data_IF_949831346040
#
_entry.id   IF_949831346040
#
_cell.length_a   1.000
_cell.length_b   1.000
_cell.length_c   1.000
_cell.angle_alpha   90.00
_cell.angle_beta   90.00
_cell.angle_gamma   90.00
#
_symmetry.space_group_name_H-M   'P 1'
#
loop_
_entity.id
_entity.type
_entity.pdbx_description
1 polymer ?
#
# COMPACT_ATOMS: atom_id res chain seq x y z
N UNK A 1 3.24 12.30 -15.33
CA UNK A 1 4.38 11.60 -14.96
C UNK A 1 4.89 9.97 -14.61
N UNK A 2 5.80 9.54 -15.59
CA UNK A 2 6.00 7.67 -15.57
C UNK A 2 6.44 7.52 -14.66
N UNK A 3 5.71 7.05 -13.78
CA UNK A 3 6.66 6.37 -12.18
C UNK A 3 7.25 5.10 -12.61
N UNK A 4 8.75 5.02 -12.15
CA UNK A 4 9.14 3.93 -12.32
C UNK A 4 8.82 2.62 -11.76
N UNK A 5 8.76 1.55 -12.10
CA UNK A 5 8.30 0.47 -11.28
C UNK A 5 8.98 0.09 -9.95
N UNK A 6 10.20 0.56 -9.96
CA UNK A 6 10.78 0.65 -8.59
C UNK A 6 9.96 1.71 -7.58
N UNK A 7 9.69 3.06 -8.07
CA UNK A 7 9.14 3.69 -7.25
C UNK A 7 7.66 3.09 -6.17
N UNK A 8 6.90 2.16 -7.86
CA UNK A 8 5.58 1.44 -7.29
C UNK A 8 6.03 1.04 -6.13
N UNK A 9 6.73 0.05 -6.33
CA UNK A 9 7.45 -1.20 -5.44
C UNK A 9 7.82 -0.49 -3.90
N UNK A 10 8.87 1.02 -3.79
CA UNK A 10 8.52 1.44 -2.94
C UNK A 10 7.57 2.02 -1.92
N UNK A 11 6.52 2.64 -2.74
CA UNK A 11 5.24 2.95 -2.49
C UNK A 11 4.78 1.79 -1.15
N UNK A 12 4.62 0.86 -1.88
CA UNK A 12 4.17 -0.45 -1.33
C UNK A 12 4.60 -0.88 0.08
N UNK A 13 6.27 -1.27 -0.20
CA UNK A 13 6.97 -1.58 1.06
C UNK A 13 6.88 -0.14 2.15
N UNK A 14 6.54 1.11 1.56
CA UNK A 14 6.67 2.11 2.95
C UNK A 14 5.73 2.15 3.53
N UNK A 15 4.26 1.77 2.55
CA UNK A 15 2.88 1.77 3.01
C UNK A 15 3.12 0.37 4.17
N UNK A 16 3.73 -0.58 3.79
CA UNK A 16 3.58 -1.21 4.86
C UNK A 16 3.82 -1.06 6.25
N UNK A 17 5.45 -0.81 6.11
CA UNK A 17 5.64 0.03 7.31
C UNK A 17 5.30 0.86 8.24
N UNK A 18 4.43 2.02 7.09
CA UNK A 18 3.55 3.09 7.90
C UNK A 18 2.65 2.33 8.57
N UNK A 19 1.96 1.07 7.83
CA UNK A 19 0.76 0.42 9.05
C UNK A 19 1.17 -0.11 10.04
N UNK A 20 2.40 -0.63 9.70
CA UNK A 20 3.34 -0.99 11.22
C UNK A 20 3.30 -0.31 12.25
N UNK A 21 4.16 0.98 11.73
CA UNK A 21 4.22 1.81 12.63
C UNK A 21 2.68 2.37 13.12
N UNK A 22 1.61 2.00 12.57
CA UNK A 22 0.42 2.60 13.38
C UNK A 22 -0.06 1.66 13.94
N UNK A 23 0.08 0.43 13.47
CA UNK A 23 -0.52 -0.87 14.76
C UNK A 23 0.63 -0.91 15.93
N UNK A 24 1.61 -0.39 15.83
CA UNK A 24 2.18 -0.67 17.46
C UNK A 24 2.01 0.64 18.04
N UNK A 25 1.53 1.74 17.67
CA UNK A 25 1.23 2.97 18.04
C UNK A 25 2.44 3.64 18.05
N UNK A 26 3.27 4.09 17.19
CA UNK A 26 4.68 4.36 17.15
C UNK A 26 4.27 5.81 16.46
N UNK A 27 3.38 6.25 16.13
CA UNK A 27 2.86 7.63 15.89
C UNK A 27 2.44 8.71 16.86
N UNK A 28 3.07 9.58 17.28
CA UNK A 28 3.18 10.66 17.81
C UNK A 28 2.21 11.64 17.90
N UNK A 29 2.57 12.16 15.98
CA UNK A 29 2.05 13.13 15.44
C UNK A 29 1.27 13.24 14.08
N UNK A 30 0.03 13.06 14.80
CA UNK A 30 -1.32 13.05 13.28
C UNK A 30 -0.92 13.42 12.09
N UNK A 31 -0.27 15.04 12.29
CA UNK A 31 -0.13 15.84 11.32
C UNK A 31 1.24 15.36 9.96
N UNK A 32 2.49 14.85 11.31
CA UNK A 32 3.44 14.20 9.86
C UNK A 32 3.36 12.38 9.90
N UNK A 33 2.24 12.23 10.15
CA UNK A 33 1.69 10.91 9.66
C UNK A 33 0.47 10.90 8.25
N UNK A 34 -0.15 12.25 8.37
CA UNK A 34 -1.26 12.46 7.22
C UNK A 34 -0.38 12.95 6.13
N UNK A 35 1.26 13.89 6.59
CA UNK A 35 2.20 14.25 5.20
C UNK A 35 2.63 12.90 4.61
N UNK A 36 3.01 11.71 5.34
CA UNK A 36 3.94 10.29 4.74
C UNK A 36 2.42 9.82 4.25
N UNK A 37 1.55 9.53 4.89
CA UNK A 37 0.53 8.93 3.98
C UNK A 37 0.03 9.50 2.73
N UNK A 38 0.06 10.69 2.13
CA UNK A 38 -0.32 11.21 1.22
C UNK A 38 1.01 11.52 0.30
N UNK A 39 2.18 11.50 0.62
CA UNK A 39 3.38 11.33 0.04
C UNK A 39 3.64 9.29 -1.12
N UNK A 40 3.14 8.94 0.22
CA UNK A 40 2.91 7.44 -0.83
C UNK A 40 2.11 7.29 -1.47
N UNK A 41 0.54 7.90 -1.49
CA UNK A 41 -0.43 7.91 -1.85
C UNK A 41 -0.18 8.03 -3.04
N UNK A 42 0.99 9.36 -3.61
CA UNK A 42 1.25 9.84 -4.92
C UNK A 42 1.75 8.78 -5.87
N UNK A 43 2.28 7.58 -5.14
CA UNK A 43 3.29 6.62 -6.61
C UNK A 43 2.53 5.32 -6.10
N UNK A 44 1.51 5.10 -5.26
CA UNK A 44 0.85 3.74 -4.79
C UNK A 44 -0.03 2.82 -6.13
N UNK A 45 0.85 2.20 -6.38
CA UNK A 45 -0.27 1.19 -7.98
C UNK A 45 -1.53 1.57 -7.43
N UNK A 46 -2.19 1.38 -8.46
CA UNK A 46 -3.76 1.81 -8.86
C UNK A 46 -4.61 -0.08 -8.16
N UNK A 47 -5.74 -0.44 -8.11
CA UNK A 47 -6.30 -1.27 -7.72
C UNK A 47 -5.94 -2.35 -8.68
N UNK A 48 -5.87 -2.39 -10.22
CA UNK A 48 -5.66 -2.96 -11.61
C UNK A 48 -4.02 -3.73 -11.57
N UNK A 49 -3.16 -3.09 -10.92
CA UNK A 49 -1.87 -3.02 -10.82
C UNK A 49 -1.70 -4.41 -9.59
N UNK A 50 -2.38 -4.06 -8.24
CA UNK A 50 -2.32 -4.51 -7.11
C UNK A 50 -2.80 -6.28 -7.50
N UNK A 51 -4.27 -6.11 -7.88
CA UNK A 51 -4.62 -7.15 -8.95
C UNK A 51 -3.78 -8.51 -10.00
N UNK A 52 -3.52 -8.09 -10.28
CA UNK A 52 -2.23 -8.51 -11.84
C UNK A 52 -1.22 -8.84 -10.90
N UNK A 53 -0.86 -8.02 -9.79
CA UNK A 53 0.61 -8.95 -9.07
C UNK A 53 -0.02 -9.77 -8.00
N UNK A 54 -1.14 -10.05 -7.56
CA UNK A 54 -2.07 -11.11 -6.58
C UNK A 54 -2.08 -12.21 -7.56
N UNK A 55 -2.63 -11.60 -8.64
CA UNK A 55 -2.65 -13.25 -9.77
C UNK A 55 -1.45 -13.78 -10.33
N UNK A 56 -0.22 -12.97 -10.53
CA UNK A 56 0.63 -13.35 -10.73
C UNK A 56 1.64 -14.37 -9.59
N UNK A 57 1.30 -13.60 -8.01
CA UNK A 57 2.00 -14.31 -7.00
C UNK A 57 1.24 -14.37 -5.89
N UNK A 58 -0.10 -15.53 -5.62
CA UNK A 58 -1.02 -15.45 -4.85
C UNK A 58 -0.50 -15.56 -3.60
N UNK A 59 0.58 -16.37 -3.59
CA UNK A 59 1.44 -17.22 -1.88
C UNK A 59 1.76 -15.68 -1.47
N UNK A 60 2.08 -14.59 -2.01
CA UNK A 60 2.25 -13.63 -1.56
C UNK A 60 1.92 -12.25 -1.12
N UNK A 61 1.02 -12.09 -2.26
CA UNK A 61 -0.29 -10.93 -2.20
C UNK A 61 -1.51 -11.35 -2.67
N UNK A 62 -2.26 -10.54 -1.75
CA UNK A 62 -3.97 -10.98 -1.72
C UNK A 62 -4.40 -9.87 -2.77
N UNK A 63 -6.02 -10.16 -2.76
CA UNK A 63 -6.38 -9.27 -3.97
C UNK A 63 -6.68 -8.04 -3.34
N UNK A 64 -6.74 -6.89 -4.51
CA UNK A 64 -7.10 -5.17 -3.76
C UNK A 64 -8.30 -5.46 -3.13
N UNK A 65 -9.35 -5.78 -3.76
CA UNK A 65 -10.57 -6.19 -3.30
C UNK A 65 -10.73 -7.98 -2.51
N UNK A 66 -10.67 -7.98 -1.26
CA UNK A 66 -11.42 -9.33 -0.94
C UNK A 66 -13.35 -8.80 -0.95
N UNK A 67 -13.58 -9.71 -2.00
CA UNK A 67 -15.25 -9.38 -1.95
C UNK A 67 -15.48 -9.88 -0.80
N UNK A 68 -16.27 -8.96 -0.24
CA UNK A 68 -16.76 -9.56 0.86
C UNK A 68 -17.06 -10.95 0.86
N UNK A 69 -17.03 -11.67 1.92
CA UNK A 69 -17.69 -13.14 2.20
C UNK A 69 -19.07 -12.89 1.71
N UNK A 70 -20.26 -12.94 0.75
CA UNK A 70 -21.30 -12.93 0.63
C UNK A 70 -21.60 -13.71 2.04
N UNK A 71 -22.60 -13.72 3.00
CA UNK A 71 -23.06 -14.16 3.61
C UNK A 71 -25.07 -14.63 3.38
#
# INVERSE_FOLDING_TARGET
MMTVPYERTQAVLRTRELLKELAFGESDNVDALRRRAKALLKHFPVAADMDASAAALPAVWAPSFTKGRAG
#
